data_IF_824794940475
#
_entry.id   IF_824794940475
#
_cell.length_a   1.000
_cell.length_b   1.000
_cell.length_c   1.000
_cell.angle_alpha   90.00
_cell.angle_beta   90.00
_cell.angle_gamma   90.00
#
_symmetry.space_group_name_H-M   'P 1'
#
loop_
_entity.id
_entity.type
_entity.pdbx_description
1 polymer ?
#
# COMPACT_ATOMS: atom_id res chain seq x y z
N UNK A 1 41.41 10.18 -63.57
CA UNK A 1 42.72 10.72 -64.29
C UNK A 1 44.03 10.47 -63.50
N UNK A 2 44.72 9.73 -63.56
CA UNK A 2 45.82 9.70 -63.77
C UNK A 2 46.58 10.52 -62.65
N UNK A 3 47.97 9.29 -62.66
CA UNK A 3 49.11 8.59 -63.40
C UNK A 3 49.87 7.88 -62.08
N UNK A 4 49.86 6.61 -62.32
CA UNK A 4 51.08 6.07 -62.72
C UNK A 4 52.19 6.86 -62.29
N UNK A 5 53.32 5.84 -61.94
CA UNK A 5 54.82 5.15 -62.15
C UNK A 5 55.67 5.44 -61.56
N UNK A 6 56.63 4.81 -60.74
CA UNK A 6 56.71 3.76 -61.23
C UNK A 6 58.62 2.90 -60.99
N UNK A 7 59.34 2.10 -60.42
CA UNK A 7 60.00 1.44 -60.88
C UNK A 7 61.19 1.28 -59.99
N UNK A 8 61.81 0.58 -59.68
CA UNK A 8 63.07 -0.41 -60.00
C UNK A 8 64.25 -0.52 -59.98
N UNK A 9 65.01 -1.47 -59.32
CA UNK A 9 66.32 -1.65 -59.99
C UNK A 9 67.44 -1.37 -58.32
N UNK A 10 67.94 -2.37 -58.21
CA UNK A 10 68.78 -4.04 -59.07
C UNK A 10 69.50 -4.38 -58.14
N UNK A 11 69.59 -5.11 -57.45
CA UNK A 11 70.22 -6.71 -58.11
C UNK A 11 72.03 -6.48 -57.77
N UNK A 12 72.53 -7.49 -57.31
CA UNK A 12 73.50 -8.77 -57.92
C UNK A 12 75.23 -7.48 -57.24
N UNK A 13 75.64 -8.24 -55.59
CA UNK A 13 77.02 -8.94 -56.37
C UNK A 13 77.38 -9.69 -54.94
N UNK A 14 76.92 -10.90 -54.99
CA UNK A 14 78.12 -12.46 -55.05
C UNK A 14 79.02 -11.75 -54.05
N UNK A 15 79.78 -12.74 -53.39
CA UNK A 15 80.65 -14.18 -53.46
C UNK A 15 81.63 -13.92 -52.78
N UNK A 16 82.03 -15.43 -51.96
CA UNK A 16 83.39 -15.72 -51.52
C UNK A 16 83.93 -15.24 -50.40
N UNK A 17 84.35 -16.05 -49.37
CA UNK A 17 85.07 -16.90 -49.29
C UNK A 17 84.53 -18.14 -48.04
N UNK A 18 84.50 -18.95 -48.12
CA UNK A 18 85.07 -20.69 -47.74
C UNK A 18 86.25 -20.59 -47.10
N UNK A 19 86.03 -21.30 -46.12
CA UNK A 19 86.67 -22.65 -45.15
C UNK A 19 88.18 -22.34 -44.14
N UNK A 20 88.12 -23.26 -43.36
CA UNK A 20 88.75 -23.88 -42.05
C UNK A 20 88.10 -23.24 -41.28
N UNK A 21 87.66 -23.70 -39.64
CA UNK A 21 88.63 -25.38 -39.49
C UNK A 21 87.78 -25.48 -38.27
N UNK A 22 87.62 -27.19 -38.33
CA UNK A 22 87.11 -28.34 -37.59
C UNK A 22 88.11 -27.93 -35.96
N UNK A 23 86.84 -28.62 -35.04
CA UNK A 23 87.59 -28.92 -33.83
C UNK A 23 87.09 -28.30 -32.69
N UNK A 24 86.10 -28.49 -32.22
CA UNK A 24 85.75 -28.72 -30.30
C UNK A 24 84.74 -29.01 -30.36
N UNK A 25 83.94 -30.30 -29.88
CA UNK A 25 82.60 -30.83 -29.93
C UNK A 25 83.12 -31.26 -27.98
N UNK A 26 82.46 -30.79 -27.25
CA UNK A 26 82.41 -31.41 -25.79
C UNK A 26 83.11 -31.01 -24.92
N UNK A 27 82.10 -29.80 -24.56
CA UNK A 27 81.90 -29.03 -22.80
C UNK A 27 80.65 -28.55 -22.59
N UNK A 28 79.46 -29.08 -22.94
CA UNK A 28 78.13 -28.01 -22.43
C UNK A 28 77.01 -29.24 -22.13
N UNK A 29 77.30 -29.99 -21.93
CA UNK A 29 76.77 -30.95 -21.32
C UNK A 29 76.03 -31.20 -19.86
N UNK A 30 75.89 -30.13 -18.87
CA UNK A 30 75.75 -30.04 -17.74
C UNK A 30 75.20 -28.81 -17.55
N UNK A 31 73.78 -28.17 -17.56
CA UNK A 31 72.95 -27.24 -17.02
C UNK A 31 71.76 -27.94 -17.51
N UNK A 32 70.85 -28.52 -17.42
CA UNK A 32 69.36 -28.63 -17.37
C UNK A 32 69.28 -28.69 -15.38
N UNK A 33 69.11 -27.45 -14.92
CA UNK A 33 68.43 -27.21 -13.74
C UNK A 33 67.46 -27.92 -13.91
N UNK A 34 66.74 -28.86 -13.60
CA UNK A 34 65.49 -29.47 -13.00
C UNK A 34 65.32 -27.72 -12.06
N UNK A 35 64.00 -27.26 -12.65
CA UNK A 35 63.12 -26.24 -12.35
C UNK A 35 62.51 -27.16 -11.08
N UNK A 36 63.23 -27.63 -10.12
CA UNK A 36 62.06 -27.91 -9.19
C UNK A 36 60.62 -27.06 -8.95
N UNK A 37 59.46 -27.52 -8.94
CA UNK A 37 58.25 -26.95 -8.83
C UNK A 37 58.79 -26.35 -7.79
N UNK A 38 58.61 -24.64 -7.45
CA UNK A 38 58.62 -23.89 -6.29
C UNK A 38 57.57 -24.56 -5.54
N UNK A 39 58.31 -24.52 -4.26
CA UNK A 39 57.58 -25.18 -2.69
C UNK A 39 56.78 -23.53 -2.54
N UNK A 40 55.21 -24.40 -2.87
CA UNK A 40 53.74 -23.76 -3.18
C UNK A 40 54.15 -22.81 -1.10
N UNK A 41 54.34 -21.78 -1.54
CA UNK A 41 54.17 -21.01 -0.69
C UNK A 41 53.11 -21.24 0.24
N UNK A 42 53.05 -21.57 1.15
CA UNK A 42 52.00 -21.73 1.83
C UNK A 42 51.29 -20.15 3.04
N UNK A 43 50.72 -19.55 1.98
CA UNK A 43 49.61 -18.21 2.51
C UNK A 43 48.77 -18.28 3.27
N UNK A 44 48.97 -17.34 4.46
CA UNK A 44 47.65 -17.11 5.57
C UNK A 44 46.30 -16.95 4.39
N UNK A 45 45.52 -17.25 4.78
CA UNK A 45 44.10 -16.78 4.26
C UNK A 45 43.29 -16.61 5.54
N UNK A 46 42.26 -15.19 5.04
CA UNK A 46 41.01 -15.22 5.76
C UNK A 46 40.11 -16.00 5.48
N UNK A 47 39.27 -16.54 5.98
CA UNK A 47 38.19 -17.52 6.07
C UNK A 47 36.83 -16.98 6.53
N UNK A 48 36.04 -17.48 5.92
CA UNK A 48 34.44 -17.94 6.53
C UNK A 48 34.28 -19.18 6.19
N UNK A 49 33.47 -19.83 7.14
CA UNK A 49 32.69 -20.89 7.02
C UNK A 49 30.71 -20.84 6.44
N UNK A 50 30.47 -21.19 5.73
CA UNK A 50 29.29 -20.94 4.61
C UNK A 50 28.37 -21.54 5.49
N UNK A 51 26.85 -20.48 5.92
CA UNK A 51 25.96 -20.75 6.66
C UNK A 51 24.82 -20.60 6.03
N UNK A 52 23.87 -21.00 5.88
CA UNK A 52 22.21 -20.56 5.11
C UNK A 52 21.87 -20.02 6.10
N UNK A 53 21.72 -18.49 5.88
CA UNK A 53 21.17 -17.64 7.04
C UNK A 53 19.41 -17.21 6.18
N UNK A 54 18.67 -17.11 6.74
CA UNK A 54 17.51 -16.65 5.73
C UNK A 54 17.37 -15.18 5.87
N UNK A 55 17.57 -14.35 4.78
CA UNK A 55 17.63 -12.33 4.72
C UNK A 55 16.44 -12.21 5.86
N UNK A 56 17.11 -11.78 6.79
CA UNK A 56 16.42 -10.63 7.58
C UNK A 56 16.25 -9.20 7.00
N UNK A 57 15.51 -9.54 6.03
CA UNK A 57 15.62 -7.71 5.27
C UNK A 57 14.26 -7.77 5.19
N UNK A 58 13.52 -7.10 6.46
CA UNK A 58 12.10 -6.62 6.64
C UNK A 58 11.76 -5.85 5.29
N UNK A 59 10.57 -5.89 4.64
CA UNK A 59 10.04 -5.07 4.02
C UNK A 59 9.49 -3.64 4.61
N UNK A 60 10.10 -2.49 4.26
CA UNK A 60 9.62 -1.15 5.02
C UNK A 60 9.18 -0.56 4.11
N UNK A 61 7.46 0.17 4.53
CA UNK A 61 6.96 0.49 3.73
C UNK A 61 6.28 2.00 4.27
N UNK A 62 6.18 3.32 4.44
CA UNK A 62 5.69 4.45 4.51
C UNK A 62 4.18 4.53 4.28
N UNK A 63 3.67 4.87 5.38
CA UNK A 63 1.78 4.41 5.14
C UNK A 63 1.73 6.01 6.24
N UNK A 64 0.48 6.25 6.43
CA UNK A 64 -0.96 7.27 7.10
C UNK A 64 -1.82 6.47 8.17
N UNK A 65 -1.57 6.95 9.18
CA UNK A 65 -3.28 6.51 10.02
C UNK A 65 -4.53 6.95 9.76
N UNK A 66 -5.07 6.25 9.26
CA UNK A 66 -6.35 6.74 8.90
C UNK A 66 -7.43 6.25 10.15
N UNK A 67 -8.88 6.87 9.93
CA UNK A 67 -10.04 5.83 10.55
C UNK A 67 -10.28 4.84 9.86
N UNK A 68 -11.23 3.92 10.48
CA UNK A 68 -11.42 2.79 10.19
C UNK A 68 -12.83 3.01 9.36
N UNK A 69 -13.79 4.23 9.75
CA UNK A 69 -14.96 4.55 9.04
C UNK A 69 -14.90 6.03 9.17
N UNK A 70 -14.97 6.54 7.95
CA UNK A 70 -15.12 7.99 7.80
C UNK A 70 -16.62 8.39 6.95
N UNK A 71 -17.28 9.12 7.41
CA UNK A 71 -18.74 9.60 7.23
C UNK A 71 -18.40 11.55 6.49
N UNK A 72 -18.77 11.67 5.17
CA UNK A 72 -19.02 12.87 4.83
C UNK A 72 -20.16 13.10 5.08
N UNK A 73 -21.08 14.15 6.06
CA UNK A 73 -21.77 14.36 6.18
C UNK A 73 -22.49 16.06 5.32
N UNK A 74 -23.74 15.76 5.03
CA UNK A 74 -23.97 17.16 4.33
C UNK A 74 -25.75 17.16 4.23
N UNK A 75 -26.63 18.67 3.94
CA UNK A 75 -27.70 19.10 4.43
C UNK A 75 -28.28 18.10 2.62
N UNK A 76 -29.92 17.62 2.95
CA UNK A 76 -30.68 17.20 1.91
C UNK A 76 -31.09 17.66 1.55
N UNK A 77 -31.03 19.24 1.25
CA UNK A 77 -31.80 19.80 0.81
C UNK A 77 -30.93 21.48 1.14
N UNK A 78 -31.01 22.12 -0.18
CA UNK A 78 -30.27 23.06 -1.00
C UNK A 78 -30.86 24.67 0.43
N UNK A 79 -29.91 25.58 0.88
CA UNK A 79 -30.40 26.59 1.78
C UNK A 79 -28.92 27.42 2.28
N UNK A 80 -29.31 28.36 2.68
CA UNK A 80 -27.87 29.03 3.19
C UNK A 80 -27.99 28.54 4.49
N UNK A 81 -26.59 28.98 5.14
CA UNK A 81 -26.41 27.98 6.40
C UNK A 81 -26.47 29.49 7.24
N UNK A 82 -27.40 29.22 8.62
CA UNK A 82 -27.50 29.55 9.24
C UNK A 82 -26.61 30.11 10.88
N UNK A 83 -26.11 28.07 11.01
CA UNK A 83 -25.02 28.32 11.98
C UNK A 83 -24.02 27.07 12.21
N UNK A 84 -22.69 27.24 12.02
CA UNK A 84 -22.14 26.20 11.10
C UNK A 84 -20.69 26.92 12.33
N UNK A 85 -20.67 26.24 13.41
CA UNK A 85 -19.40 26.57 14.98
C UNK A 85 -18.08 25.72 14.74
N UNK A 86 -18.33 24.63 14.00
CA UNK A 86 -17.48 23.33 14.45
C UNK A 86 -16.46 23.50 14.53
N UNK A 87 -15.44 22.95 15.10
CA UNK A 87 -13.89 23.04 15.22
C UNK A 87 -13.63 21.39 14.58
N UNK A 88 -12.69 21.73 14.09
CA UNK A 88 -11.44 20.77 13.67
C UNK A 88 -11.25 19.72 15.20
N UNK A 89 -11.46 18.66 14.67
CA UNK A 89 -11.08 17.69 16.53
C UNK A 89 -11.69 17.91 17.13
N UNK A 90 -13.19 18.50 17.17
CA UNK A 90 -14.20 18.27 18.18
C UNK A 90 -14.77 17.01 18.38
N UNK A 91 -15.15 16.19 19.41
CA UNK A 91 -15.64 14.82 19.43
C UNK A 91 -17.49 15.63 19.59
N UNK A 92 -17.82 14.68 18.61
CA UNK A 92 -19.46 14.57 18.21
C UNK A 92 -19.81 13.64 18.96
N UNK A 93 -21.35 14.07 19.20
CA UNK A 93 -22.32 12.72 19.54
C UNK A 93 -23.14 12.82 18.75
N UNK A 94 -24.23 11.13 19.10
CA UNK A 94 -25.05 10.91 18.05
C UNK A 94 -26.60 12.05 18.29
N UNK A 95 -27.15 11.93 16.93
CA UNK A 95 -28.38 13.87 17.20
C UNK A 95 -27.59 14.40 17.70
N UNK A 96 -26.20 14.75 18.13
CA UNK A 96 -25.92 16.76 18.04
C UNK A 96 -26.43 17.52 17.01
N UNK A 97 -26.76 18.42 16.88
CA UNK A 97 -26.53 19.21 15.71
C UNK A 97 -25.45 19.99 15.68
N UNK A 98 -25.19 19.58 14.18
CA UNK A 98 -23.30 20.23 13.73
C UNK A 98 -24.00 21.46 13.15
N UNK A 99 -24.77 21.81 11.99
CA UNK A 99 -25.23 22.88 11.41
C UNK A 99 -26.53 23.33 10.97
N UNK A 100 -26.81 24.24 10.94
CA UNK A 100 -28.56 24.57 10.52
C UNK A 100 -28.11 25.30 9.31
N UNK A 101 -29.36 25.18 8.67
CA UNK A 101 -29.67 26.27 7.71
C UNK A 101 -31.07 27.06 7.89
N UNK A 102 -31.37 28.13 7.08
CA UNK A 102 -31.89 29.23 7.48
C UNK A 102 -33.83 28.48 7.14
N UNK A 103 -34.61 28.26 8.15
CA UNK A 103 -35.41 26.98 8.06
C UNK A 103 -37.22 28.17 7.25
N UNK A 104 -36.87 29.67 7.27
CA UNK A 104 -38.12 30.28 7.06
C UNK A 104 -38.74 29.75 5.97
N UNK A 105 -38.53 29.06 4.55
CA UNK A 105 -38.91 28.57 3.64
C UNK A 105 -39.98 27.26 3.75
N UNK A 106 -39.28 26.72 4.93
CA UNK A 106 -39.71 25.18 5.09
C UNK A 106 -40.69 25.12 6.38
N UNK A 107 -40.81 26.54 7.22
CA UNK A 107 -41.48 26.68 8.03
C UNK A 107 -42.39 27.36 7.39
N UNK A 108 -42.40 28.05 6.45
CA UNK A 108 -43.88 29.13 5.69
C UNK A 108 -44.22 27.57 5.05
N UNK A 109 -43.66 26.70 4.61
CA UNK A 109 -44.69 25.66 4.20
C UNK A 109 -45.15 24.40 4.63
N UNK A 110 -44.78 24.26 6.34
CA UNK A 110 -45.20 23.52 7.01
C UNK A 110 -46.34 24.54 7.46
N UNK A 111 -46.32 25.45 8.04
CA UNK A 111 -47.87 26.66 8.02
C UNK A 111 -48.52 25.90 7.32
N UNK A 112 -48.41 26.47 5.77
CA UNK A 112 -49.84 26.05 4.30
C UNK A 112 -50.11 24.57 4.57
N UNK A 113 -49.45 23.39 4.95
CA UNK A 113 -49.61 22.45 4.26
C UNK A 113 -50.55 22.08 6.28
N UNK A 114 -50.30 22.52 7.34
CA UNK A 114 -51.44 22.71 8.05
C UNK A 114 -52.80 22.98 8.44
N UNK A 115 -52.70 24.45 7.38
CA UNK A 115 -53.93 24.99 7.38
C UNK A 115 -54.19 24.40 6.39
N UNK A 116 -53.89 23.41 5.22
CA UNK A 116 -54.83 22.67 4.25
C UNK A 116 -55.33 21.25 4.85
N UNK A 117 -54.69 20.94 5.64
CA UNK A 117 -55.08 19.85 6.71
C UNK A 117 -56.62 20.28 7.83
N UNK A 118 -56.15 21.25 8.08
CA UNK A 118 -57.30 22.19 9.09
C UNK A 118 -58.50 21.57 7.78
N UNK A 119 -58.35 22.84 6.60
CA UNK A 119 -59.41 22.58 5.36
C UNK A 119 -59.93 21.40 4.77
N UNK A 120 -59.62 20.45 5.01
CA UNK A 120 -60.00 19.27 4.56
C UNK A 120 -60.45 18.43 5.68
N UNK A 121 -59.97 18.38 6.95
CA UNK A 121 -60.87 18.03 7.81
C UNK A 121 -62.06 18.72 8.51
N UNK A 122 -62.22 20.05 7.97
CA UNK A 122 -63.58 20.58 7.74
C UNK A 122 -64.79 20.15 6.81
N UNK A 123 -63.53 20.13 5.64
CA UNK A 123 -64.56 19.24 4.76
C UNK A 123 -65.15 17.86 4.93
N UNK A 124 -64.36 16.81 5.70
CA UNK A 124 -64.24 15.43 6.20
C UNK A 124 -66.02 16.11 6.84
N UNK A 125 -65.87 16.38 8.18
CA UNK A 125 -67.03 16.60 9.18
C UNK A 125 -67.88 16.97 7.94
N UNK A 126 -68.11 18.07 7.12
CA UNK A 126 -69.53 18.54 6.71
C UNK A 126 -70.12 17.38 6.17
N UNK A 127 -69.52 16.78 5.19
CA UNK A 127 -69.03 15.64 4.21
C UNK A 127 -69.97 14.20 5.50
N UNK A 128 -69.20 14.12 6.29
CA UNK A 128 -69.78 12.99 7.21
C UNK A 128 -71.05 13.62 7.76
N UNK A 129 -71.57 14.27 7.89
CA UNK A 129 -72.94 15.08 8.36
C UNK A 129 -73.79 14.86 8.03
N UNK A 130 -73.44 15.11 6.57
CA UNK A 130 -74.11 15.35 5.51
C UNK A 130 -74.64 13.76 5.00
N UNK A 131 -73.89 12.82 5.10
CA UNK A 131 -73.85 11.06 5.16
C UNK A 131 -74.93 10.68 5.95
N UNK A 132 -74.16 10.99 7.09
CA UNK A 132 -75.51 10.83 8.23
C UNK A 132 -77.06 10.60 8.66
N UNK A 133 -77.32 12.20 8.03
CA UNK A 133 -78.41 12.74 7.37
C UNK A 133 -79.14 11.93 6.22
N UNK A 134 -78.18 11.62 5.16
CA UNK A 134 -79.10 10.99 4.39
C UNK A 134 -79.19 9.22 4.05
N UNK A 135 -78.76 8.95 5.45
CA UNK A 135 -78.72 7.53 5.89
C UNK A 135 -79.72 7.42 6.69
N UNK A 136 -79.97 8.15 7.63
CA UNK A 136 -81.22 8.16 8.65
C UNK A 136 -82.93 8.77 7.73
N UNK A 137 -82.58 9.27 6.60
CA UNK A 137 -83.54 9.96 5.91
C UNK A 137 -84.23 8.97 4.88
N UNK A 138 -82.78 7.75 4.55
CA UNK A 138 -83.27 6.69 3.66
C UNK A 138 -83.54 5.42 4.33
N UNK A 139 -82.90 5.43 5.48
CA UNK A 139 -83.80 4.43 6.85
C UNK A 139 -85.46 4.59 6.64
N UNK A 140 -86.17 5.58 6.77
CA UNK A 140 -87.36 6.29 6.91
C UNK A 140 -88.14 6.12 5.38
N UNK A 141 -87.42 5.90 3.92
CA UNK A 141 -87.61 6.13 2.96
C UNK A 141 -88.31 7.43 2.11
N UNK A 142 -87.13 8.29 2.98
CA UNK A 142 -87.69 10.05 2.20
C UNK A 142 -86.65 10.11 1.66
N UNK A 143 -85.52 9.29 0.96
CA UNK A 143 -84.96 10.07 0.30
C UNK A 143 -84.09 8.74 -1.08
N UNK A 144 -84.03 9.27 -2.11
CA UNK A 144 -83.97 8.15 -2.95
C UNK A 144 -82.22 7.50 -2.57
N UNK A 145 -82.11 5.87 -3.28
CA UNK A 145 -80.54 5.33 -3.08
C UNK A 145 -79.84 6.32 -3.97
N UNK A 146 -80.09 7.01 -5.02
CA UNK A 146 -79.14 7.83 -5.50
C UNK A 146 -78.93 8.93 -4.53
N UNK A 147 -79.21 9.61 -4.30
CA UNK A 147 -78.80 10.36 -2.87
C UNK A 147 -77.86 10.02 -1.95
N UNK A 148 -78.98 8.86 -1.43
CA UNK A 148 -77.49 8.42 -0.51
C UNK A 148 -75.91 8.07 -0.94
N UNK A 149 -75.87 7.26 -2.36
CA UNK A 149 -74.72 7.24 -2.75
C UNK A 149 -74.17 7.95 -3.17
N UNK A 150 -74.59 8.91 -3.51
CA UNK A 150 -74.27 10.17 -4.07
C UNK A 150 -73.46 11.12 -2.28
N UNK A 151 -74.01 11.34 -1.02
CA UNK A 151 -73.34 11.90 -0.04
C UNK A 151 -72.32 10.64 0.35
N UNK A 152 -72.57 9.03 0.42
CA UNK A 152 -71.56 8.10 0.54
C UNK A 152 -69.91 8.72 -0.18
N UNK A 153 -70.65 8.64 -1.51
CA UNK A 153 -69.30 9.24 -2.39
C UNK A 153 -68.64 10.48 -2.21
N UNK A 154 -69.12 11.63 -1.76
CA UNK A 154 -68.50 12.98 -0.78
C UNK A 154 -68.01 13.18 -0.12
N UNK A 155 -68.15 11.51 1.09
CA UNK A 155 -67.57 11.28 2.55
C UNK A 155 -66.19 10.38 1.79
N UNK A 156 -66.14 9.94 1.12
CA UNK A 156 -65.04 8.85 0.75
C UNK A 156 -63.97 9.95 -0.06
N UNK A 157 -64.45 10.49 -0.57
CA UNK A 157 -63.80 11.69 -1.57
C UNK A 157 -63.22 12.88 -0.20
N UNK A 158 -63.45 12.97 0.47
CA UNK A 158 -63.56 14.15 1.60
C UNK A 158 -62.45 13.31 2.26
N UNK A 159 -62.95 11.86 2.54
CA UNK A 159 -61.83 11.13 3.27
C UNK A 159 -60.32 10.87 2.59
N UNK A 160 -60.54 10.72 1.46
CA UNK A 160 -59.50 10.96 0.22
C UNK A 160 -58.47 12.27 0.72
N UNK A 161 -59.19 13.52 0.94
CA UNK A 161 -58.86 14.77 0.67
C UNK A 161 -57.80 14.73 2.53
N UNK A 162 -58.60 14.35 3.20
CA UNK A 162 -57.76 14.18 3.89
C UNK A 162 -55.95 13.72 4.50
N UNK A 163 -56.45 12.26 3.56
CA UNK A 163 -55.56 11.80 4.14
C UNK A 163 -54.28 12.20 2.69
N UNK A 164 -54.94 12.58 1.67
CA UNK A 164 -53.69 13.42 1.00
C UNK A 164 -52.71 14.73 1.65
N UNK A 165 -53.99 15.59 2.55
CA UNK A 165 -53.15 16.13 2.58
C UNK A 165 -52.46 16.14 4.01
N UNK A 166 -52.73 15.37 4.97
CA UNK A 166 -51.48 14.39 6.03
C UNK A 166 -50.35 14.17 5.37
N UNK A 167 -50.55 13.40 4.18
CA UNK A 167 -48.83 12.99 3.39
C UNK A 167 -48.36 14.33 3.27
N UNK A 168 -48.81 15.29 2.48
CA UNK A 168 -48.18 16.78 2.08
C UNK A 168 -47.90 17.28 3.72
N UNK A 169 -48.78 17.21 5.23
CA UNK A 169 -48.12 17.40 6.27
C UNK A 169 -46.23 17.16 6.38
N UNK A 170 -46.53 15.67 6.46
CA UNK A 170 -45.36 15.01 6.71
C UNK A 170 -44.26 14.94 5.60
N UNK A 171 -44.64 15.50 4.27
CA UNK A 171 -43.12 16.10 3.56
C UNK A 171 -42.98 17.11 4.06
N UNK A 172 -43.76 17.90 4.34
CA UNK A 172 -43.17 19.65 5.06
C UNK A 172 -42.60 19.67 6.14
N UNK A 173 -43.08 18.19 7.27
CA UNK A 173 -42.33 18.04 8.29
C UNK A 173 -41.01 17.97 8.58
N UNK A 174 -40.70 16.73 7.07
CA UNK A 174 -39.66 16.12 6.85
C UNK A 174 -38.72 17.35 6.12
N UNK A 175 -39.38 18.14 5.36
CA UNK A 175 -38.06 19.50 4.52
C UNK A 175 -37.93 20.37 5.88
N UNK A 176 -38.33 20.35 7.14
CA UNK A 176 -38.09 21.45 8.24
C UNK A 176 -36.83 20.59 9.32
N UNK A 177 -37.06 18.95 9.31
CA UNK A 177 -36.03 18.49 10.09
C UNK A 177 -34.85 18.12 9.05
N UNK A 178 -35.18 18.72 7.78
CA UNK A 178 -33.64 18.47 7.06
C UNK A 178 -33.07 19.74 7.06
N UNK A 179 -33.04 20.95 7.47
CA UNK A 179 -32.44 22.92 7.37
C UNK A 179 -31.80 22.05 9.26
N UNK A 180 -32.09 21.08 9.85
CA UNK A 180 -30.94 20.61 10.33
C UNK A 180 -29.89 19.48 10.65
N UNK A 181 -28.52 19.28 10.28
CA UNK A 181 -27.42 18.42 10.30
C UNK A 181 -26.86 18.13 11.56
N UNK A 182 -27.49 16.52 11.58
CA UNK A 182 -27.31 15.90 13.44
C UNK A 182 -25.88 15.04 13.10
N UNK A 183 -25.31 14.60 13.63
CA UNK A 183 -24.21 13.54 13.90
C UNK A 183 -25.36 12.33 13.82
N UNK A 184 -24.49 11.02 12.65
CA UNK A 184 -25.51 10.03 13.23
C UNK A 184 -24.94 9.12 14.05
N UNK A 185 -23.27 9.05 14.47
CA UNK A 185 -22.74 8.29 15.30
C UNK A 185 -21.48 9.10 15.89
N UNK A 186 -20.98 8.78 16.61
CA UNK A 186 -19.75 9.09 18.01
C UNK A 186 -18.62 9.61 17.27
N UNK A 187 -17.89 10.58 17.42
CA UNK A 187 -16.70 10.83 16.24
C UNK A 187 -15.99 11.70 16.51
N UNK A 188 -15.04 12.01 15.60
CA UNK A 188 -14.23 13.32 15.68
C UNK A 188 -14.28 13.45 14.35
N UNK A 189 -14.16 15.40 14.54
CA UNK A 189 -14.48 16.05 13.28
C UNK A 189 -13.18 16.20 12.81
N UNK A 190 -13.04 15.69 11.23
CA UNK A 190 -11.77 15.46 10.57
C UNK A 190 -11.95 16.67 9.37
N UNK A 191 -13.05 16.99 9.16
CA UNK A 191 -12.90 17.96 8.14
C UNK A 191 -14.41 19.09 8.41
N UNK A 192 -14.90 20.48 8.25
CA UNK A 192 -15.39 21.23 8.44
C UNK A 192 -15.67 22.06 6.91
N UNK A 193 -16.94 22.07 6.60
CA UNK A 193 -17.24 23.10 5.07
C UNK A 193 -17.74 24.26 5.50
N UNK A 194 -18.60 24.76 4.51
CA UNK A 194 -19.18 26.44 4.65
C UNK A 194 -19.37 26.95 6.10
N UNK A 195 -19.37 27.94 5.94
CA UNK A 195 -19.33 28.51 7.13
C UNK A 195 -20.97 29.29 7.05
N UNK A 196 -21.44 29.68 8.46
CA UNK A 196 -22.43 30.38 8.59
C UNK A 196 -22.75 31.73 7.55
N UNK A 197 -23.76 32.30 7.06
CA UNK A 197 -24.08 33.03 5.55
C UNK A 197 -23.91 32.54 4.18
N UNK A 198 -23.28 30.86 4.20
CA UNK A 198 -22.49 30.71 2.64
C UNK A 198 -24.05 30.20 2.06
N UNK A 199 -24.63 29.77 0.89
CA UNK A 199 -24.95 29.13 0.35
C UNK A 199 -24.45 27.73 -0.13
N UNK A 200 -25.32 26.64 0.45
CA UNK A 200 -24.96 24.93 0.53
C UNK A 200 -26.04 24.28 -0.75
N UNK A 201 -25.26 23.49 -1.44
CA UNK A 201 -26.22 22.52 -2.64
C UNK A 201 -26.41 21.11 -1.56
N UNK A 202 -27.41 20.36 -1.97
CA UNK A 202 -27.81 19.25 -1.89
C UNK A 202 -26.27 18.59 -1.87
N UNK A 203 -26.51 17.49 -0.67
CA UNK A 203 -24.74 16.71 -0.81
C UNK A 203 -23.59 17.50 -0.53
N UNK A 204 -23.78 18.30 -0.32
CA UNK A 204 -22.51 19.04 -0.38
C UNK A 204 -22.08 19.06 1.12
N UNK A 205 -20.56 18.62 1.20
CA UNK A 205 -20.34 18.33 2.57
C UNK A 205 -19.92 19.04 3.56
N UNK A 206 -20.31 19.08 4.56
CA UNK A 206 -20.29 20.11 5.30
C UNK A 206 -19.45 19.80 6.78
N UNK A 207 -19.70 18.87 7.59
CA UNK A 207 -18.80 18.09 8.15
C UNK A 207 -18.30 16.82 8.15
N UNK A 208 -16.90 16.42 7.99
CA UNK A 208 -16.18 14.93 8.15
C UNK A 208 -16.20 14.37 9.59
N UNK A 209 -16.85 13.60 9.35
CA UNK A 209 -16.83 12.48 10.71
C UNK A 209 -15.68 11.35 10.84
N UNK A 210 -14.83 11.36 11.58
CA UNK A 210 -14.25 9.95 11.58
C UNK A 210 -14.84 9.02 13.04
N UNK A 211 -15.65 7.93 13.03
CA UNK A 211 -16.28 7.56 13.64
C UNK A 211 -15.80 6.55 14.70
N UNK A 212 -16.12 6.66 15.73
CA UNK A 212 -15.07 5.60 16.76
C UNK A 212 -15.29 4.29 16.40
N UNK A 213 -14.53 3.79 15.88
CA UNK A 213 -14.75 2.12 15.56
C UNK A 213 -13.18 1.27 15.18
N UNK A 214 -12.11 2.12 15.70
CA UNK A 214 -10.70 1.99 15.38
C UNK A 214 -9.52 2.64 14.46
N UNK A 215 -8.77 1.70 14.05
CA UNK A 215 -7.56 3.18 13.36
C UNK A 215 -6.87 2.26 12.29
N UNK A 216 -6.95 2.45 10.85
CA UNK A 216 -6.26 1.52 9.95
C UNK A 216 -4.88 2.25 9.61
N UNK A 217 -3.93 1.65 9.41
CA UNK A 217 -3.01 2.36 9.13
C UNK A 217 -2.98 1.83 7.05
N UNK A 218 -2.90 2.86 6.61
CA UNK A 218 -3.09 3.37 5.24
C UNK A 218 -1.60 3.12 4.15
N UNK A 219 -1.45 2.19 3.71
CA UNK A 219 -0.25 2.48 2.65
C UNK A 219 -0.35 2.11 1.17
N UNK A 220 0.95 2.53 0.36
CA UNK A 220 0.83 2.46 -1.02
C UNK A 220 1.70 1.83 -1.69
N UNK A 221 1.23 0.94 -1.91
CA UNK A 221 2.32 -0.46 -2.07
C UNK A 221 2.45 -1.13 -3.59
N UNK A 222 3.62 -1.06 -4.10
CA UNK A 222 3.45 -1.12 -5.24
C UNK A 222 3.77 -3.04 -5.89
N UNK A 223 3.36 -2.99 -7.19
CA UNK A 223 2.79 -4.75 -7.66
C UNK A 223 3.85 -5.68 -6.90
N UNK A 224 4.72 -5.66 -7.33
CA UNK A 224 5.99 -6.15 -7.54
C UNK A 224 6.01 -6.75 -5.53
N UNK A 225 5.76 -5.84 -4.57
CA UNK A 225 6.02 -6.12 -3.06
C UNK A 225 4.65 -6.79 -2.43
N UNK A 226 3.76 -6.95 -3.18
CA UNK A 226 1.96 -7.30 -2.93
C UNK A 226 2.31 -9.34 -3.30
N UNK A 227 3.25 -9.61 -4.17
CA UNK A 227 3.55 -10.89 -4.61
C UNK A 227 4.32 -11.46 -3.83
N UNK A 228 5.61 -10.44 -2.93
CA UNK A 228 6.30 -10.82 -2.48
C UNK A 228 5.98 -11.04 -0.53
N UNK A 229 4.70 -10.61 -0.11
CA UNK A 229 4.20 -11.21 1.10
C UNK A 229 3.41 -12.29 1.20
N UNK A 230 3.61 -13.00 2.37
CA UNK A 230 2.57 -14.05 2.69
C UNK A 230 0.99 -13.37 2.67
N UNK A 231 0.17 -14.64 2.30
CA UNK A 231 -0.87 -14.09 2.53
C UNK A 231 -1.91 -13.53 3.74
N UNK A 232 -1.18 -13.59 4.63
CA UNK A 232 -1.92 -13.05 6.10
C UNK A 232 -0.31 -12.71 6.97
N UNK A 233 -0.06 -11.40 6.54
CA UNK A 233 1.57 -11.38 7.65
C UNK A 233 0.85 -10.56 8.73
N UNK A 234 1.95 -10.58 9.43
CA UNK A 234 1.77 -9.76 10.77
C UNK A 234 2.22 -8.61 10.16
N UNK A 235 1.99 -7.29 10.54
CA UNK A 235 2.50 -5.77 9.97
C UNK A 235 2.92 -5.30 11.25
N UNK A 236 3.86 -5.16 11.96
CA UNK A 236 4.04 -4.42 12.82
C UNK A 236 4.42 -2.76 12.04
N UNK A 237 3.58 -2.14 12.58
CA UNK A 237 3.53 -0.58 12.37
C UNK A 237 4.40 0.54 13.51
N UNK A 238 5.31 1.32 13.02
CA UNK A 238 5.44 2.17 14.41
C UNK A 238 5.38 3.63 13.16
N UNK A 239 5.14 4.95 14.93
CA UNK A 239 5.40 6.26 14.43
C UNK A 239 6.75 6.73 13.28
N UNK A 240 6.54 7.65 12.74
CA UNK A 240 8.05 7.93 11.96
C UNK A 240 8.64 8.96 12.64
N UNK A 241 8.11 9.65 13.73
CA UNK A 241 8.72 10.50 14.58
C UNK A 241 9.29 10.13 16.16
N UNK A 242 8.44 8.77 16.81
CA UNK A 242 8.84 7.95 17.36
C UNK A 242 8.56 6.67 17.61
N UNK A 243 9.76 5.80 16.49
CA UNK A 243 9.94 4.32 16.40
C UNK A 243 9.73 3.61 17.48
N UNK A 244 9.56 3.90 19.10
CA UNK A 244 8.96 3.14 20.23
C UNK A 244 7.77 3.24 20.42
N UNK A 245 6.62 4.02 19.29
CA UNK A 245 5.70 3.74 19.64
C UNK A 245 4.93 2.79 18.51
N UNK A 246 4.59 1.53 19.27
CA UNK A 246 4.42 0.13 18.19
C UNK A 246 2.78 -0.09 18.06
N UNK A 247 2.05 -0.94 16.94
CA UNK A 247 1.05 -1.58 17.01
C UNK A 247 1.41 -2.25 16.41
N UNK A 248 0.29 -3.67 16.18
CA UNK A 248 0.48 -5.02 15.33
C UNK A 248 -0.64 -4.63 14.62
N UNK A 249 -0.78 -4.82 13.47
CA UNK A 249 -1.66 -4.88 12.48
C UNK A 249 -1.87 -6.13 11.63
N UNK A 250 -3.07 -6.28 10.83
CA UNK A 250 -3.47 -7.10 9.87
C UNK A 250 -3.88 -6.72 8.63
N UNK A 251 -4.05 -7.06 7.28
CA UNK A 251 -4.34 -6.86 5.95
C UNK A 251 -5.55 -6.79 6.40
N UNK A 252 -6.65 -5.93 5.99
CA UNK A 252 -8.20 -5.63 6.02
C UNK A 252 -8.60 -5.65 4.76
N UNK A 253 -7.73 -4.86 3.81
CA UNK A 253 -8.51 -4.37 2.45
C UNK A 253 -6.93 -4.35 1.60
N UNK A 254 -6.98 -4.70 0.48
CA UNK A 254 -6.36 -4.43 -0.74
C UNK A 254 -7.41 -3.87 -1.78
N UNK A 255 -6.97 -2.61 -2.25
CA UNK A 255 -7.45 -1.87 -3.41
C UNK A 255 -7.44 -2.95 -4.65
N UNK A 256 -8.65 -3.63 -5.17
CA UNK A 256 -8.78 -4.09 -6.31
C UNK A 256 -7.87 -3.71 -7.33
N UNK A 257 -7.78 -2.05 -7.75
CA UNK A 257 -7.31 -1.51 -8.64
C UNK A 257 -5.87 -0.66 -8.07
N UNK A 258 -4.60 -0.67 -9.48
CA UNK A 258 -3.90 0.07 -8.59
C UNK A 258 -4.27 1.90 -9.26
N UNK A 259 -3.45 2.45 -8.45
CA UNK A 259 -4.05 3.83 -8.77
C UNK A 259 -3.05 4.16 -9.96
N UNK A 260 -3.32 4.65 -11.12
CA UNK A 260 -3.09 4.62 -12.35
C UNK A 260 -1.65 5.90 -11.90
N UNK A 261 -1.57 7.35 -11.66
CA UNK A 261 -0.91 8.36 -11.32
C UNK A 261 0.82 7.20 -10.40
N UNK A 262 0.58 6.59 -9.76
CA UNK A 262 1.47 5.91 -8.37
C UNK A 262 1.82 4.95 -9.22
N UNK A 263 0.98 3.61 -9.64
CA UNK A 263 1.03 2.83 -10.06
C UNK A 263 1.29 1.69 -8.29
N UNK A 264 0.69 2.08 -7.89
CA UNK A 264 0.72 1.32 -6.56
C UNK A 264 -0.68 0.73 -5.64
N UNK A 265 -1.25 0.03 -5.20
CA UNK A 265 -2.27 -0.61 -4.78
C UNK A 265 -1.94 0.12 -3.36
N UNK A 266 -3.46 1.02 -3.00
CA UNK A 266 -3.78 1.00 -1.63
C UNK A 266 -4.15 -0.33 -0.33
N UNK A 267 -3.42 -0.24 0.40
CA UNK A 267 -3.45 -1.47 1.39
C UNK A 267 -3.63 -0.82 2.77
N UNK A 268 -4.71 -1.27 2.82
CA UNK A 268 -5.34 -1.12 5.18
C UNK A 268 -5.18 -1.74 5.60
N UNK A 269 -4.34 -1.54 6.53
CA UNK A 269 -3.77 -2.51 7.60
C UNK A 269 -4.43 -1.84 8.87
N UNK A 270 -5.62 -3.07 9.46
CA UNK A 270 -6.72 -2.37 11.05
C UNK A 270 -5.58 -2.80 11.87
N UNK A 271 -5.32 -1.84 12.86
CA UNK A 271 -4.45 -2.06 13.81
C UNK A 271 -5.26 -2.24 15.01
N UNK A 272 -4.43 -3.15 15.84
CA UNK A 272 -4.81 -3.96 16.82
C UNK A 272 -4.61 -2.97 18.41
N UNK A 273 -5.52 -2.48 18.71
CA UNK A 273 -5.37 -1.63 20.26
C UNK A 273 -4.32 -0.06 20.00
N UNK A 274 -4.38 0.51 19.07
CA UNK A 274 -3.39 1.58 18.62
C UNK A 274 -3.09 2.43 19.42
N UNK A 275 -1.95 2.36 19.97
CA UNK A 275 -1.49 3.57 20.91
C UNK A 275 -2.36 5.27 20.64
N UNK A 276 -2.65 5.72 21.84
CA UNK A 276 -3.28 7.16 21.65
C UNK A 276 -2.42 7.89 20.54
N UNK A 277 -0.74 8.12 20.88
CA UNK A 277 -0.22 8.66 19.89
C UNK A 277 -0.32 8.71 18.95
N UNK A 278 -1.05 7.26 18.20
CA UNK A 278 -0.91 7.13 16.85
C UNK A 278 -2.23 7.63 16.23
N UNK A 279 -1.85 9.34 15.87
CA UNK A 279 -3.25 10.08 15.54
C UNK A 279 -3.70 10.14 14.19
N UNK A 280 -4.71 10.08 13.93
CA UNK A 280 -5.29 9.99 12.90
C UNK A 280 -4.14 11.56 11.77
N UNK A 281 -3.96 11.21 10.22
CA UNK A 281 -2.79 11.97 9.61
C UNK A 281 -1.45 11.66 9.75
N UNK A 282 -1.21 10.88 11.36
CA UNK A 282 0.43 10.36 11.30
C UNK A 282 1.07 9.58 10.63
N UNK A 283 2.53 9.69 10.36
CA UNK A 283 2.97 9.52 9.10
C UNK A 283 3.76 8.09 9.87
N UNK A 284 3.74 6.61 9.34
CA UNK A 284 4.20 5.44 10.09
C UNK A 284 4.96 5.01 9.22
N UNK A 285 5.43 3.76 9.25
CA UNK A 285 6.27 2.75 8.80
C UNK A 285 5.75 1.54 9.16
N UNK A 286 5.47 1.09 8.26
CA UNK A 286 4.83 -0.35 8.03
C UNK A 286 6.21 -1.67 8.34
N UNK A 287 6.25 -2.64 8.75
CA UNK A 287 7.38 -3.45 8.80
C UNK A 287 6.78 -4.82 8.89
N UNK A 288 7.33 -5.74 8.00
CA UNK A 288 6.67 -6.60 7.00
C UNK A 288 7.85 -7.99 7.05
N UNK A 289 7.97 -9.08 8.06
CA UNK A 289 9.10 -10.24 7.84
C UNK A 289 8.43 -10.95 6.47
N UNK A 290 9.10 -11.00 5.22
CA UNK A 290 9.05 -11.69 4.61
C UNK A 290 10.10 -13.44 4.55
N UNK A 291 9.36 -14.46 4.90
CA UNK A 291 10.12 -15.92 4.66
C UNK A 291 10.75 -15.56 3.32
N UNK A 292 11.79 -15.30 3.22
CA UNK A 292 12.81 -15.03 2.26
C UNK A 292 13.41 -16.66 2.17
N UNK A 293 13.65 -17.58 0.84
CA UNK A 293 13.98 -19.14 1.52
C UNK A 293 15.85 -18.56 2.07
N UNK A 294 16.37 -19.83 2.71
CA UNK A 294 17.25 -19.26 2.77
C UNK A 294 18.40 -19.44 2.02
N UNK A 295 19.19 -18.19 1.93
CA UNK A 295 20.63 -18.13 0.89
C UNK A 295 21.44 -18.32 1.75
N UNK A 296 22.67 -18.59 0.73
CA UNK A 296 23.75 -18.64 1.44
C UNK A 296 24.77 -17.19 1.12
N UNK A 297 24.83 -16.69 2.00
CA UNK A 297 25.30 -14.92 2.13
C UNK A 297 27.12 -15.13 2.23
N UNK A 298 27.84 -14.28 1.47
CA UNK A 298 29.30 -14.54 1.57
C UNK A 298 29.49 -13.25 1.63
N UNK A 299 30.61 -12.88 2.46
CA UNK A 299 31.29 -11.21 1.78
C UNK A 299 31.75 -10.74 0.50
N UNK A 300 31.25 -9.59 0.01
CA UNK A 300 31.69 -9.45 -1.42
C UNK A 300 33.00 -9.55 -1.57
N UNK A 301 34.21 -9.16 -0.62
CA UNK A 301 35.53 -9.81 -1.10
C UNK A 301 35.59 -10.94 -0.75
N UNK A 302 35.05 -12.15 -0.97
CA UNK A 302 35.19 -13.60 -1.33
C UNK A 302 35.06 -13.52 -2.91
N UNK A 303 34.12 -12.66 -3.53
CA UNK A 303 33.96 -12.61 -4.63
C UNK A 303 35.11 -12.62 -5.95
N UNK A 304 35.38 -13.62 -6.69
CA UNK A 304 36.63 -13.41 -8.01
C UNK A 304 35.68 -13.82 -9.15
N UNK A 305 36.46 -14.08 -10.18
CA UNK A 305 36.26 -14.49 -11.64
C UNK A 305 37.16 -15.82 -11.99
N UNK A 306 36.12 -16.54 -12.61
CA UNK A 306 36.95 -17.80 -13.43
C UNK A 306 36.23 -17.76 -14.54
N UNK A 307 37.28 -17.27 -16.11
CA UNK A 307 36.93 -17.34 -17.25
C UNK A 307 35.61 -16.45 -17.55
N UNK A 308 35.27 -15.01 -16.63
CA UNK A 308 34.82 -14.12 -17.10
C UNK A 308 32.95 -14.51 -15.91
N UNK A 309 33.31 -15.83 -15.64
CA UNK A 309 32.06 -15.72 -14.55
C UNK A 309 32.35 -16.05 -12.84
N UNK A 310 31.24 -15.16 -12.04
CA UNK A 310 31.65 -15.71 -10.38
C UNK A 310 31.98 -16.41 -10.37
N UNK A 311 33.44 -16.33 -9.50
CA UNK A 311 33.61 -18.04 -8.72
C UNK A 311 34.44 -17.56 -7.06
N UNK A 312 34.35 -18.39 -6.60
CA UNK A 312 34.99 -18.16 -4.99
C UNK A 312 35.98 -19.04 -4.58
N UNK A 313 36.88 -19.18 -3.83
CA UNK A 313 37.97 -19.99 -3.61
C UNK A 313 37.32 -20.60 -1.92
N UNK A 314 37.33 -22.01 -2.76
CA UNK A 314 36.62 -23.42 -1.17
C UNK A 314 38.00 -23.57 -0.38
N UNK A 315 38.21 -23.88 0.34
CA UNK A 315 39.74 -24.40 1.31
C UNK A 315 38.57 -25.66 1.71
N UNK A 316 39.54 -27.30 0.80
CA UNK A 316 39.26 -28.63 1.62
C UNK A 316 39.84 -28.18 2.85
N UNK A 317 39.40 -29.02 4.07
CA UNK A 317 39.44 -28.56 5.48
C UNK A 317 40.39 -29.57 5.79
N UNK A 318 40.45 -30.62 4.84
CA UNK A 318 41.44 -32.36 5.09
C UNK A 318 42.98 -31.78 4.49
N UNK A 319 43.05 -31.64 3.30
CA UNK A 319 43.91 -31.18 2.66
C UNK A 319 44.69 -29.52 2.70
N UNK A 320 43.94 -29.05 3.59
CA UNK A 320 44.03 -27.43 3.87
C UNK A 320 44.89 -26.56 2.29
N UNK A 321 43.95 -27.10 1.04
CA UNK A 321 44.48 -27.27 -0.36
C UNK A 321 43.21 -26.02 -0.57
N UNK A 322 43.12 -25.06 -1.91
CA UNK A 322 42.29 -24.23 -2.19
C UNK A 322 41.87 -24.56 -3.60
N UNK A 323 40.35 -24.58 -3.76
CA UNK A 323 39.81 -24.78 -5.10
C UNK A 323 38.89 -23.63 -5.86
N UNK A 324 39.17 -23.21 -7.09
CA UNK A 324 38.35 -22.54 -7.20
C UNK A 324 36.91 -22.92 -7.85
N UNK A 325 35.81 -22.59 -7.24
CA UNK A 325 34.50 -23.05 -7.62
C UNK A 325 33.54 -22.23 -7.82
N UNK A 326 32.76 -22.25 -9.43
CA UNK A 326 31.95 -21.34 -10.17
C UNK A 326 30.38 -21.30 -9.35
N UNK A 327 29.94 -20.18 -9.02
CA UNK A 327 29.06 -19.97 -7.98
C UNK A 327 27.52 -19.07 -9.13
N UNK A 328 26.55 -19.32 -8.65
CA UNK A 328 25.23 -18.27 -8.78
C UNK A 328 24.82 -17.23 -7.98
N UNK A 329 25.19 -15.92 -8.81
CA UNK A 329 24.73 -14.86 -8.04
C UNK A 329 23.31 -14.72 -7.66
N UNK A 330 22.81 -14.73 -6.92
CA UNK A 330 21.16 -14.18 -7.06
C UNK A 330 20.78 -12.75 -6.62
N UNK A 331 21.73 -11.92 -5.88
CA UNK A 331 21.81 -10.42 -5.43
C UNK A 331 23.48 -10.09 -5.12
N UNK A 332 24.15 -9.17 -5.43
CA UNK A 332 25.44 -8.69 -4.80
C UNK A 332 25.03 -7.08 -4.16
N UNK A 333 25.47 -7.23 -2.85
CA UNK A 333 25.25 -5.82 -1.93
C UNK A 333 26.70 -5.11 -2.32
N UNK A 334 27.04 -4.32 -1.56
CA UNK A 334 28.40 -3.55 -1.38
C UNK A 334 29.26 -4.66 -0.55
N UNK A 335 28.68 -5.09 0.49
CA UNK A 335 29.22 -5.60 1.81
C UNK A 335 28.80 -7.36 1.43
N UNK A 336 27.87 -8.07 0.83
CA UNK A 336 27.11 -9.24 0.94
C UNK A 336 27.27 -9.55 -0.83
N UNK A 337 27.44 -10.79 -0.50
CA UNK A 337 26.72 -11.61 -1.92
C UNK A 337 26.12 -12.52 -1.61
N UNK A 338 25.08 -13.04 -2.07
CA UNK A 338 23.83 -14.09 -2.10
C UNK A 338 24.21 -14.86 -3.12
N UNK A 339 24.30 -16.13 -2.96
CA UNK A 339 24.83 -17.31 -3.98
C UNK A 339 23.31 -17.95 -3.91
N UNK A 340 22.73 -18.70 -4.98
CA UNK A 340 21.98 -19.37 -5.42
C UNK A 340 22.65 -20.99 -5.38
N UNK A 341 23.55 -21.16 -6.17
CA UNK A 341 24.28 -22.30 -6.60
C UNK A 341 25.67 -22.59 -6.50
N UNK A 342 25.78 -23.92 -6.12
CA UNK A 342 27.85 -23.54 -6.19
C UNK A 342 28.43 -23.95 -4.85
N UNK A 343 28.03 -23.54 -3.66
CA UNK A 343 27.87 -23.56 -2.11
C UNK A 343 27.58 -24.37 -1.44
N UNK A 344 28.36 -25.18 -0.74
CA UNK A 344 27.71 -26.47 0.29
C UNK A 344 27.46 -25.93 1.54
N UNK A 345 26.98 -26.22 2.36
CA UNK A 345 26.98 -26.12 3.69
C UNK A 345 28.34 -26.44 4.33
N UNK A 346 28.74 -25.59 5.24
CA UNK A 346 29.88 -25.81 5.87
C UNK A 346 31.34 -25.89 5.02
N UNK A 347 31.40 -25.09 3.36
CA UNK A 347 31.99 -25.31 2.83
C UNK A 347 33.00 -23.85 3.26
N UNK A 348 34.04 -23.63 3.01
CA UNK A 348 34.98 -22.68 4.15
C UNK A 348 35.32 -21.72 3.00
N UNK A 349 35.35 -21.45 2.85
CA UNK A 349 35.58 -19.85 1.53
C UNK A 349 36.58 -18.73 2.26
N UNK A 350 37.37 -18.56 1.11
CA UNK A 350 38.03 -17.33 1.15
C UNK A 350 37.66 -16.08 1.00
N UNK A 351 38.14 -14.86 2.32
CA UNK A 351 37.48 -13.98 1.99
C UNK A 351 38.37 -13.12 1.53
N UNK A 352 39.72 -13.82 2.08
CA UNK A 352 40.94 -12.31 2.01
C UNK A 352 42.18 -13.16 1.60
N UNK A 353 42.76 -12.57 0.34
CA UNK A 353 44.27 -12.84 0.12
C UNK A 353 43.80 -13.71 -1.27
N UNK A 354 42.62 -13.51 -1.92
CA UNK A 354 41.89 -14.61 -3.28
C UNK A 354 42.89 -14.14 -4.63
N UNK A 355 43.22 -12.83 -4.45
CA UNK A 355 43.56 -12.70 -6.19
C UNK A 355 45.05 -12.93 -6.36
N UNK A 356 45.47 -14.17 -5.66
CA UNK A 356 47.42 -14.64 -5.44
C UNK A 356 47.24 -16.02 -4.98
N UNK A 357 45.88 -16.64 -5.34
CA UNK A 357 45.75 -18.09 -4.86
C UNK A 357 45.87 -18.68 -6.48
N UNK A 358 46.66 -19.99 -6.33
CA UNK A 358 46.36 -20.67 -7.28
C UNK A 358 45.61 -22.17 -7.30
N UNK A 359 44.97 -22.62 -7.95
CA UNK A 359 44.28 -24.34 -7.64
C UNK A 359 45.53 -24.79 -7.18
N UNK A 360 44.65 -25.60 -6.27
CA UNK A 360 45.66 -27.25 -5.37
C UNK A 360 46.85 -26.38 -4.35
N UNK A 361 46.81 -24.95 -4.32
CA UNK A 361 47.91 -24.16 -3.19
C UNK A 361 47.44 -24.47 -1.65
N UNK A 362 48.35 -24.80 -0.96
CA UNK A 362 47.86 -25.03 0.21
C UNK A 362 47.62 -23.38 1.19
N UNK A 363 47.01 -23.62 2.25
CA UNK A 363 46.79 -21.97 2.53
C UNK A 363 47.19 -22.52 4.28
N UNK A 364 47.06 -21.40 5.27
CA UNK A 364 47.24 -21.81 6.29
C UNK A 364 45.74 -21.00 7.05
N UNK A 365 45.23 -21.22 7.69
CA UNK A 365 43.97 -20.97 8.16
C UNK A 365 44.14 -20.52 9.78
N UNK A 366 43.90 -18.84 10.03
CA UNK A 366 43.86 -18.21 11.60
C UNK A 366 43.41 -19.15 12.60
N UNK A 367 43.99 -20.00 13.62
CA UNK A 367 43.58 -20.71 14.51
C UNK A 367 43.73 -22.21 14.59
N UNK A 368 44.42 -22.60 13.48
CA UNK A 368 45.02 -23.96 13.32
C UNK A 368 46.48 -23.61 13.56
N UNK A 369 46.79 -23.81 14.62
CA UNK A 369 48.82 -24.22 15.00
C UNK A 369 48.67 -25.48 14.82
N UNK A 370 49.55 -25.90 14.18
CA UNK A 370 50.20 -27.26 14.19
C UNK A 370 50.81 -27.46 15.35
#
# INVERSE_FOLDING_TARGET
MSRRVGYQKAARRLLRTAIAVSAVPALLAACQSQTEPAASEIRAVRTVTVERRAPDVPITITGRIEALDEASLGFRISGRVLENDLKLGEQVKPGQVLARLEPQNELNGLRSAQAGLAAAEGQLTRARNHFERQEFLLARDVVSRATFDEAKQMLQTAQSQVDAAKAQLEVARDLVSFTELEADAPGVLTAVGPRAGEVVQTGQMIARIARKGGRDAVFEVPAQMIRSVPAEPEITVSLTDDPTVTAVGRIREVAPQANPQTRTFEVRVGLTDPPAAMRLGATVIGRVQVDAAPVIEIPATALTKSEGQPAVWVVDPSTLTVSLRKIDVERSDASTVAVSQGLDMSDIVVVAGARALHPGQKVRLPGLES
#
